data_IF_032749110967
#
_entry.id   IF_032749110967
#
_cell.length_a   1.000
_cell.length_b   1.000
_cell.length_c   1.000
_cell.angle_alpha   90.00
_cell.angle_beta   90.00
_cell.angle_gamma   90.00
#
_symmetry.space_group_name_H-M   'P 1'
#
loop_
_entity.id
_entity.type
_entity.pdbx_description
1 polymer ?
#
# COMPACT_ATOMS: atom_id res chain seq x y z
N UNK A 1 29.97 -10.71 -50.60
CA UNK A 1 30.43 -11.39 -49.44
C UNK A 1 29.79 -11.06 -48.46
N UNK A 2 28.32 -10.97 -47.95
CA UNK A 2 27.51 -10.88 -46.95
C UNK A 2 27.02 -11.80 -46.54
N UNK A 3 26.20 -12.80 -47.84
CA UNK A 3 24.94 -13.70 -46.77
C UNK A 3 25.50 -15.02 -46.39
N UNK A 4 27.36 -15.45 -46.61
CA UNK A 4 27.89 -16.41 -46.05
C UNK A 4 27.93 -16.54 -44.57
N UNK A 5 28.23 -15.07 -43.38
CA UNK A 5 28.72 -14.69 -42.58
C UNK A 5 27.74 -15.18 -41.58
N UNK A 6 26.36 -14.32 -42.22
CA UNK A 6 25.49 -14.77 -41.06
C UNK A 6 24.45 -16.12 -41.60
N UNK A 7 24.76 -17.11 -42.16
CA UNK A 7 24.81 -18.29 -42.19
C UNK A 7 25.73 -19.09 -40.91
N UNK A 8 26.57 -18.85 -41.08
CA UNK A 8 28.30 -19.32 -39.88
C UNK A 8 27.42 -19.04 -38.58
N UNK A 9 27.19 -17.80 -38.29
CA UNK A 9 26.64 -17.70 -37.10
C UNK A 9 25.70 -18.03 -36.23
N UNK A 10 24.13 -18.63 -37.48
CA UNK A 10 23.36 -19.25 -37.18
C UNK A 10 23.92 -20.68 -36.33
N UNK A 11 24.71 -21.27 -37.20
CA UNK A 11 24.76 -22.60 -37.08
C UNK A 11 25.52 -22.98 -35.52
N UNK A 12 26.53 -21.98 -35.34
CA UNK A 12 27.49 -22.02 -33.77
C UNK A 12 26.81 -21.52 -32.67
N UNK A 13 25.36 -20.53 -32.83
CA UNK A 13 24.54 -20.94 -31.89
C UNK A 13 23.69 -22.01 -31.59
N UNK A 14 23.41 -23.08 -32.83
CA UNK A 14 22.91 -24.00 -32.77
C UNK A 14 23.31 -25.26 -31.91
N UNK A 15 24.60 -25.53 -32.18
CA UNK A 15 25.72 -26.42 -32.05
C UNK A 15 25.81 -26.33 -30.21
N UNK A 16 25.87 -25.04 -29.87
CA UNK A 16 26.04 -24.76 -28.10
C UNK A 16 24.68 -25.00 -27.61
N UNK A 17 23.61 -24.71 -27.81
CA UNK A 17 22.22 -25.62 -27.57
C UNK A 17 22.25 -27.03 -27.30
N UNK A 18 22.62 -27.60 -28.40
CA UNK A 18 22.76 -29.14 -28.47
C UNK A 18 23.56 -29.78 -27.64
N UNK A 19 24.69 -29.53 -26.82
CA UNK A 19 25.64 -30.13 -26.56
C UNK A 19 25.27 -29.77 -24.73
N UNK A 20 24.20 -29.70 -24.40
CA UNK A 20 23.89 -30.11 -23.21
C UNK A 20 22.76 -30.48 -22.70
N UNK A 21 22.60 -31.52 -23.72
CA UNK A 21 21.65 -32.79 -23.60
C UNK A 21 22.29 -34.31 -24.43
N UNK A 22 22.38 -35.73 -23.15
CA UNK A 22 23.11 -36.33 -23.48
C UNK A 22 24.19 -36.93 -23.19
N UNK A 23 24.61 -36.90 -21.46
CA UNK A 23 24.63 -38.28 -21.44
C UNK A 23 23.58 -39.18 -20.60
N UNK A 24 24.12 -40.75 -21.07
CA UNK A 24 23.05 -41.52 -20.65
C UNK A 24 23.94 -42.54 -19.75
N UNK A 25 23.82 -42.63 -18.26
CA UNK A 25 22.94 -43.88 -17.96
C UNK A 25 23.50 -45.27 -17.44
N UNK A 26 23.33 -46.43 -17.42
CA UNK A 26 22.06 -46.58 -16.27
C UNK A 26 22.42 -46.87 -15.12
N UNK A 27 21.86 -47.74 -13.65
CA UNK A 27 20.65 -48.68 -14.03
C UNK A 27 19.70 -48.36 -12.31
N UNK A 28 18.72 -49.27 -12.98
CA UNK A 28 17.90 -49.37 -11.41
C UNK A 28 16.45 -48.56 -11.48
N UNK A 29 15.85 -48.89 -12.02
CA UNK A 29 14.81 -50.07 -12.54
C UNK A 29 13.73 -50.41 -11.36
N UNK A 30 12.47 -49.27 -11.79
CA UNK A 30 11.13 -49.69 -11.06
C UNK A 30 9.35 -48.74 -12.49
N UNK A 31 9.40 -50.04 -12.92
CA UNK A 31 8.05 -50.11 -13.31
C UNK A 31 7.41 -48.86 -13.88
N UNK A 32 7.29 -48.70 -15.12
CA UNK A 32 6.92 -47.18 -15.49
C UNK A 32 4.79 -47.63 -15.61
N UNK A 33 4.23 -47.90 -15.11
CA UNK A 33 2.71 -48.43 -14.22
C UNK A 33 2.37 -47.53 -12.91
N UNK A 34 2.27 -46.61 -13.18
CA UNK A 34 1.06 -45.94 -11.96
C UNK A 34 0.85 -44.46 -12.77
N UNK A 35 0.36 -44.08 -13.89
CA UNK A 35 -0.24 -43.19 -14.87
C UNK A 35 -1.87 -43.75 -14.35
N UNK A 36 -2.58 -43.83 -13.34
CA UNK A 36 -4.07 -44.18 -13.07
C UNK A 36 -4.20 -43.03 -12.22
N UNK A 37 -5.01 -41.94 -12.95
CA UNK A 37 -6.21 -41.20 -12.24
C UNK A 37 -7.16 -41.73 -10.95
N UNK A 38 -6.62 -40.68 -9.99
CA UNK A 38 -7.01 -40.87 -8.55
C UNK A 38 -7.97 -39.82 -8.61
N UNK A 39 -8.90 -39.32 -9.39
CA UNK A 39 -10.01 -39.39 -8.85
C UNK A 39 -10.01 -37.49 -7.45
N UNK A 40 -10.22 -36.42 -8.16
CA UNK A 40 -11.45 -35.89 -7.84
C UNK A 40 -12.29 -36.90 -7.21
N UNK A 41 -12.83 -36.39 -5.94
CA UNK A 41 -13.49 -37.09 -5.14
C UNK A 41 -13.14 -37.65 -3.88
N UNK A 42 -11.74 -37.52 -3.31
CA UNK A 42 -12.06 -37.43 -2.28
C UNK A 42 -12.65 -36.23 -1.47
N UNK A 43 -14.24 -37.20 -1.04
CA UNK A 43 -15.08 -36.25 -0.25
C UNK A 43 -14.66 -36.07 1.27
N UNK A 44 -13.39 -34.80 1.24
CA UNK A 44 -13.72 -34.59 2.87
C UNK A 44 -15.17 -34.65 3.01
N UNK A 45 -15.30 -34.98 4.50
CA UNK A 45 -16.67 -35.17 5.18
C UNK A 45 -16.27 -33.79 5.54
N UNK A 46 -18.29 -33.63 4.73
CA UNK A 46 -18.72 -32.39 5.63
C UNK A 46 -18.89 -32.22 7.11
N UNK A 47 -18.11 -31.92 7.64
CA UNK A 47 -17.82 -31.61 9.28
C UNK A 47 -18.84 -30.76 9.51
N UNK A 48 -19.82 -30.87 10.61
CA UNK A 48 -21.16 -30.69 10.41
C UNK A 48 -21.25 -29.05 10.49
N UNK A 49 -21.90 -28.70 10.09
CA UNK A 49 -22.22 -26.97 9.78
C UNK A 49 -22.41 -26.49 11.33
N UNK A 50 -22.11 -27.19 12.75
CA UNK A 50 -22.56 -26.57 13.58
C UNK A 50 -21.30 -26.42 14.60
N UNK A 51 -19.92 -26.86 13.93
CA UNK A 51 -19.01 -25.92 14.41
C UNK A 51 -18.66 -25.15 13.26
N UNK A 52 -18.89 -24.05 13.38
CA UNK A 52 -18.30 -22.71 13.08
C UNK A 52 -17.40 -22.50 13.82
N UNK A 53 -16.22 -22.96 13.84
CA UNK A 53 -14.81 -22.57 14.78
C UNK A 53 -14.69 -21.37 15.20
N UNK A 54 -15.43 -20.96 16.78
CA UNK A 54 -14.99 -19.89 17.88
C UNK A 54 -14.19 -18.52 17.25
N UNK A 55 -13.08 -18.70 16.61
CA UNK A 55 -12.54 -18.01 15.79
C UNK A 55 -13.02 -16.66 15.44
N UNK A 56 -14.30 -16.74 14.90
CA UNK A 56 -15.01 -15.68 14.27
C UNK A 56 -15.24 -14.39 15.29
N UNK A 57 -15.33 -14.45 16.66
CA UNK A 57 -15.73 -14.34 17.80
C UNK A 57 -14.73 -13.48 18.98
N UNK A 58 -13.72 -13.30 18.08
CA UNK A 58 -12.29 -12.67 19.06
C UNK A 58 -11.98 -11.80 18.93
N UNK A 59 -12.63 -10.94 17.53
CA UNK A 59 -12.39 -9.75 17.02
C UNK A 59 -12.81 -8.75 17.79
N UNK A 60 -12.72 -7.79 18.50
CA UNK A 60 -13.16 -7.10 19.18
C UNK A 60 -12.90 -5.47 18.36
N UNK A 61 -14.07 -4.36 18.82
CA UNK A 61 -13.47 -3.17 18.40
C UNK A 61 -13.76 -2.15 19.48
N UNK A 62 -13.00 -1.45 19.64
CA UNK A 62 -12.59 -0.37 20.90
C UNK A 62 -13.47 0.72 20.63
N UNK A 63 -14.35 0.59 22.08
CA UNK A 63 -15.35 1.65 22.08
C UNK A 63 -14.72 2.73 22.75
N UNK A 64 -14.34 4.15 22.24
CA UNK A 64 -14.12 5.29 22.39
C UNK A 64 -14.48 6.68 21.58
N UNK A 65 -14.97 7.49 22.43
CA UNK A 65 -15.35 9.07 21.77
C UNK A 65 -14.17 9.51 21.41
N UNK A 66 -13.11 9.92 20.53
CA UNK A 66 -11.86 10.20 20.05
C UNK A 66 -12.30 12.46 20.17
N UNK A 67 -11.94 12.77 20.89
CA UNK A 67 -12.30 14.59 20.76
C UNK A 67 -11.99 14.63 19.51
N UNK A 68 -12.57 16.07 19.05
CA UNK A 68 -12.82 16.40 17.40
C UNK A 68 -11.67 17.11 17.06
N UNK A 69 -10.86 17.75 18.04
CA UNK A 69 -9.35 18.19 17.87
C UNK A 69 -8.74 16.85 17.92
N UNK A 70 -8.89 15.65 17.75
CA UNK A 70 -7.87 14.01 17.84
C UNK A 70 -7.51 14.15 16.13
N UNK A 71 -6.34 13.80 16.12
CA UNK A 71 -5.75 13.90 14.40
C UNK A 71 -6.43 12.89 13.59
N UNK A 72 -6.97 12.12 14.26
CA UNK A 72 -7.76 11.12 13.26
C UNK A 72 -9.18 11.30 12.85
N UNK A 73 -9.68 12.85 13.89
CA UNK A 73 -11.17 13.53 13.16
C UNK A 73 -10.34 15.16 12.58
N UNK A 74 -9.94 15.60 12.99
CA UNK A 74 -9.12 16.49 12.18
C UNK A 74 -7.90 16.09 11.82
N UNK A 75 -7.87 15.37 10.79
CA UNK A 75 -6.49 15.12 10.02
C UNK A 75 -5.81 15.92 8.95
N UNK A 76 -6.42 17.33 8.83
CA UNK A 76 -5.51 18.52 7.92
C UNK A 76 -4.42 19.30 9.02
N UNK A 77 -4.82 19.40 10.16
CA UNK A 77 -4.17 19.76 11.38
C UNK A 77 -2.35 19.36 11.26
N UNK A 78 -2.43 18.54 10.72
CA UNK A 78 -0.68 17.93 10.47
C UNK A 78 -0.40 18.87 9.49
N UNK A 79 -1.30 19.43 8.75
CA UNK A 79 -0.71 20.37 7.79
C UNK A 79 0.06 19.83 6.09
N UNK A 80 -0.21 18.45 6.02
CA UNK A 80 0.45 17.40 4.91
C UNK A 80 -0.67 16.68 4.08
N UNK A 81 -2.00 17.40 4.20
CA UNK A 81 -2.84 17.67 3.24
C UNK A 81 -2.92 17.52 1.89
N UNK A 82 -2.84 16.45 0.81
CA UNK A 82 -2.85 16.65 -0.77
C UNK A 82 -4.05 16.95 -1.24
N UNK A 83 -5.24 15.88 -1.15
CA UNK A 83 -6.26 16.06 -2.14
C UNK A 83 -7.46 15.16 -0.91
N UNK A 84 -8.58 15.68 -1.04
CA UNK A 84 -10.05 14.68 -0.90
C UNK A 84 -10.44 14.31 -1.78
N UNK A 85 -10.68 12.80 -2.05
CA UNK A 85 -11.02 12.20 -3.14
C UNK A 85 -12.76 11.52 -2.78
N UNK A 86 -13.61 12.18 -3.62
CA UNK A 86 -14.69 10.92 -3.75
C UNK A 86 -15.10 10.39 -4.48
N UNK A 87 -15.61 9.13 -4.22
CA UNK A 87 -15.44 7.53 -5.10
C UNK A 87 -16.99 7.99 -5.25
N UNK A 88 -17.42 7.37 -6.32
CA UNK A 88 -19.23 7.14 -6.60
C UNK A 88 -20.26 8.11 -6.07
N UNK A 89 -19.72 9.22 -5.86
CA UNK A 89 -20.38 10.54 -4.99
C UNK A 89 -20.93 10.14 -4.18
N UNK A 90 -20.17 9.29 -3.29
CA UNK A 90 -20.67 8.90 -1.92
C UNK A 90 -19.53 8.35 -0.76
N UNK A 91 -18.67 7.80 -0.91
CA UNK A 91 -17.45 7.72 -0.43
C UNK A 91 -16.03 8.34 -0.07
N UNK A 92 -15.83 9.11 1.01
CA UNK A 92 -14.82 10.38 0.56
C UNK A 92 -13.72 9.47 1.62
N UNK A 93 -12.84 10.21 0.54
CA UNK A 93 -11.20 9.60 1.14
C UNK A 93 -10.21 11.02 1.60
N UNK A 94 -9.19 10.67 2.09
CA UNK A 94 -7.90 11.97 1.98
C UNK A 94 -6.83 11.53 1.54
N UNK A 95 -6.02 11.99 1.18
CA UNK A 95 -4.51 11.36 0.67
C UNK A 95 -3.56 12.80 1.13
N UNK A 96 -3.17 12.71 1.75
CA UNK A 96 -2.16 13.20 2.81
C UNK A 96 -0.78 12.38 2.78
N UNK A 97 0.41 13.92 2.83
CA UNK A 97 2.19 13.16 3.31
C UNK A 97 2.29 12.57 4.62
N UNK A 98 3.00 11.59 5.02
CA UNK A 98 2.63 11.24 5.99
C UNK A 98 3.73 11.88 6.64
N UNK A 99 2.79 11.93 8.23
CA UNK A 99 3.46 13.24 8.91
C UNK A 99 4.80 12.85 10.11
N UNK A 100 5.19 11.49 10.14
CA UNK A 100 5.88 11.29 10.34
C UNK A 100 7.27 10.43 10.15
N UNK A 101 7.14 10.13 8.69
CA UNK A 101 7.77 9.70 7.54
C UNK A 101 8.00 10.08 6.39
N UNK A 102 9.34 11.04 6.46
CA UNK A 102 9.41 11.24 4.85
C UNK A 102 9.75 10.16 3.56
N UNK A 103 10.39 9.26 4.30
CA UNK A 103 10.92 8.44 3.62
C UNK A 103 9.87 7.85 2.14
N UNK A 104 10.68 7.43 1.00
CA UNK A 104 9.87 7.22 0.01
C UNK A 104 8.57 8.15 -0.12
N UNK A 105 8.91 9.40 0.01
CA UNK A 105 7.49 10.43 0.05
C UNK A 105 6.64 9.80 0.43
N UNK A 106 6.34 8.57 0.96
CA UNK A 106 5.49 8.21 1.84
C UNK A 106 3.72 9.14 2.08
N UNK A 107 2.86 8.72 1.29
CA UNK A 107 1.51 9.14 1.76
C UNK A 107 1.20 7.86 2.73
N UNK A 108 -0.34 8.74 3.21
CA UNK A 108 -1.41 7.84 3.70
C UNK A 108 -2.63 8.39 2.88
N UNK A 109 -3.33 7.29 2.56
CA UNK A 109 -4.62 7.05 1.79
C UNK A 109 -5.57 6.64 2.57
N UNK A 110 -6.74 7.41 2.85
CA UNK A 110 -7.19 6.84 4.02
C UNK A 110 -9.01 7.08 3.64
N UNK A 111 -9.86 6.41 4.06
CA UNK A 111 -11.53 6.62 4.21
C UNK A 111 -11.77 7.06 5.01
N UNK A 112 -12.49 8.49 5.01
CA UNK A 112 -13.29 8.99 6.26
C UNK A 112 -14.48 9.03 6.27
N UNK A 113 -15.58 8.86 5.81
CA UNK A 113 -16.91 8.59 5.53
C UNK A 113 -17.48 8.27 4.54
N UNK A 114 -18.61 8.12 4.74
CA UNK A 114 -19.86 8.02 4.15
C UNK A 114 -20.27 9.70 3.68
N UNK A 115 -20.55 10.26 2.81
CA UNK A 115 -21.48 11.23 2.40
C UNK A 115 -22.25 12.09 3.45
N UNK A 116 -23.21 10.78 3.78
CA UNK A 116 -24.57 10.51 5.37
C UNK A 116 -23.85 10.52 6.47
N UNK A 117 -22.78 10.40 6.99
CA UNK A 117 -22.21 10.29 8.09
C UNK A 117 -21.14 11.17 8.37
N UNK A 118 -20.76 11.20 9.76
CA UNK A 118 -19.50 11.74 10.36
C UNK A 118 -18.27 11.16 10.14
N UNK A 119 -17.21 11.71 10.35
CA UNK A 119 -15.55 10.57 10.31
C UNK A 119 -15.44 9.59 11.62
N UNK A 120 -16.17 10.00 12.51
CA UNK A 120 -16.07 9.06 14.12
C UNK A 120 -16.51 7.66 13.78
N UNK A 121 -18.09 7.87 12.95
CA UNK A 121 -18.68 6.55 12.53
C UNK A 121 -17.79 5.93 11.88
N UNK A 122 -16.49 6.21 11.54
CA UNK A 122 -15.98 5.22 10.14
C UNK A 122 -14.81 4.70 11.39
N UNK A 123 -14.82 4.98 12.31
CA UNK A 123 -13.56 4.53 13.11
C UNK A 123 -14.16 3.28 13.59
N UNK A 124 -13.08 2.55 14.07
CA UNK A 124 -13.42 1.23 14.83
C UNK A 124 -14.43 0.29 15.17
N UNK A 125 -14.32 0.06 13.31
CA UNK A 125 -15.39 -1.17 13.11
C UNK A 125 -15.57 -1.78 11.68
N UNK A 126 -15.97 -2.46 11.28
CA UNK A 126 -15.66 -3.36 10.24
C UNK A 126 -16.21 -2.28 9.37
N UNK A 127 -15.26 -2.48 7.98
CA UNK A 127 -15.58 -2.22 6.81
C UNK A 127 -16.56 -2.93 5.75
N UNK A 128 -16.93 -1.95 4.86
CA UNK A 128 -17.66 -3.03 3.40
C UNK A 128 -16.90 -3.05 2.39
N UNK A 129 -16.77 -4.32 1.65
CA UNK A 129 -16.38 -4.03 0.45
C UNK A 129 -16.23 -2.98 -0.70
N UNK A 130 -17.18 -2.57 -0.43
CA UNK A 130 -17.44 -0.67 -1.24
C UNK A 130 -16.31 0.04 -0.90
N UNK A 131 -16.23 0.15 0.27
CA UNK A 131 -15.09 1.15 1.16
C UNK A 131 -13.71 0.57 1.10
N UNK A 132 -13.93 -0.79 0.90
CA UNK A 132 -12.12 -1.19 0.81
C UNK A 132 -11.82 -0.95 -0.75
N UNK A 133 -12.91 -1.24 -1.90
CA UNK A 133 -12.82 -1.01 -3.34
C UNK A 133 -12.55 0.66 -3.36
N UNK A 134 -12.82 1.54 -2.36
CA UNK A 134 -13.08 3.13 -2.87
C UNK A 134 -11.68 3.26 -2.64
N UNK A 135 -10.63 2.56 -1.25
CA UNK A 135 -9.74 3.08 -1.02
C UNK A 135 -8.55 2.53 -2.22
N UNK A 136 -8.69 1.20 -2.63
CA UNK A 136 -7.97 0.80 -3.88
C UNK A 136 -7.97 1.75 -4.93
N UNK A 137 -8.89 1.84 -5.31
CA UNK A 137 -9.25 2.88 -6.36
C UNK A 137 -9.08 4.43 -6.57
N UNK A 138 -8.55 4.68 -5.40
CA UNK A 138 -7.81 6.03 -4.78
C UNK A 138 -6.42 5.79 -4.99
N UNK A 139 -6.00 4.24 -4.28
CA UNK A 139 -4.50 4.32 -4.81
C UNK A 139 -4.26 3.84 -6.03
N UNK A 140 -4.64 3.08 -6.83
CA UNK A 140 -4.35 3.27 -7.99
C UNK A 140 -4.41 4.56 -8.90
N UNK A 141 -5.00 5.72 -8.76
CA UNK A 141 -4.49 6.48 -9.29
C UNK A 141 -3.23 7.14 -8.76
N UNK A 142 -3.66 7.35 -7.50
CA UNK A 142 -2.44 7.70 -6.52
C UNK A 142 -0.75 6.93 -7.32
N UNK A 143 -1.13 5.90 -8.10
CA UNK A 143 0.23 5.16 -8.26
C UNK A 143 1.12 5.51 -9.63
N UNK A 144 0.04 6.38 -10.55
CA UNK A 144 0.00 6.50 -11.45
C UNK A 144 1.04 7.89 -11.16
N UNK A 145 0.55 8.90 -10.06
CA UNK A 145 1.27 9.65 -9.42
C UNK A 145 3.12 9.87 -9.34
N UNK A 146 3.33 8.94 -8.39
CA UNK A 146 4.72 7.83 -8.44
C UNK A 146 5.48 7.33 -9.26
N UNK A 147 4.39 6.38 -10.19
CA UNK A 147 5.13 6.54 -11.51
C UNK A 147 5.53 8.10 -12.75
N UNK A 148 4.81 8.59 -12.71
CA UNK A 148 5.10 10.12 -13.23
C UNK A 148 6.59 10.99 -13.00
N UNK A 149 6.53 10.37 -11.34
CA UNK A 149 7.78 11.16 -10.68
C UNK A 149 9.16 9.81 -10.78
N UNK A 150 8.68 9.07 -12.02
CA UNK A 150 10.05 8.34 -11.99
C UNK A 150 10.45 7.11 -11.29
N UNK A 151 9.04 6.73 -10.04
CA UNK A 151 9.59 5.96 -9.21
C UNK A 151 8.83 4.88 -9.34
N UNK A 152 9.35 3.67 -8.65
CA UNK A 152 8.47 2.26 -8.70
C UNK A 152 7.54 2.49 -7.22
N UNK A 153 6.03 2.43 -7.99
CA UNK A 153 5.11 2.50 -6.62
C UNK A 153 5.48 1.19 -5.80
N UNK A 154 4.59 1.25 -4.34
CA UNK A 154 4.83 0.11 -3.51
C UNK A 154 3.74 0.42 -2.41
N UNK A 155 2.68 0.03 -2.18
CA UNK A 155 1.55 0.11 -1.08
C UNK A 155 1.62 -1.48 -0.29
N UNK A 156 0.81 -1.16 0.73
CA UNK A 156 0.35 -1.66 1.84
C UNK A 156 -0.95 -1.12 2.83
N UNK A 157 -1.71 -1.84 2.61
CA UNK A 157 -3.05 -1.79 3.27
C UNK A 157 -2.46 -2.88 4.72
N UNK A 158 -2.56 -1.75 6.11
CA UNK A 158 -2.27 -2.55 7.51
C UNK A 158 -3.05 -2.04 8.70
N UNK A 159 -2.50 -2.43 9.38
CA UNK A 159 -3.51 -1.85 10.70
C UNK A 159 -2.85 -1.67 12.15
N UNK A 160 -1.24 -2.16 11.97
CA UNK A 160 -0.51 -3.13 13.23
C UNK A 160 -0.74 -1.94 14.75
N UNK A 161 -0.72 -0.55 13.91
CA UNK A 161 -0.36 0.45 15.59
C UNK A 161 -1.96 0.72 16.05
N UNK A 162 -2.93 -0.01 15.44
CA UNK A 162 -3.99 0.47 15.61
C UNK A 162 -4.64 -1.37 16.37
N UNK A 163 -3.76 -2.32 16.03
CA UNK A 163 -4.15 -3.63 16.71
C UNK A 163 -3.41 -4.21 17.72
N UNK A 164 -4.19 -4.87 18.31
CA UNK A 164 -3.66 -5.34 19.90
C UNK A 164 -4.06 -6.86 19.70
N UNK A 165 -3.25 -7.44 20.49
CA UNK A 165 -3.74 -9.01 21.05
C UNK A 165 -3.42 -9.44 22.57
N UNK A 166 -4.40 -10.20 23.07
CA UNK A 166 -4.15 -10.20 24.38
C UNK A 166 -4.06 -12.29 24.28
N UNK A 167 -2.96 -12.85 24.56
CA UNK A 167 -2.99 -14.02 24.28
C UNK A 167 -3.59 -14.90 25.43
N UNK A 168 -3.98 -14.41 26.18
CA UNK A 168 -4.82 -14.77 27.96
C UNK A 168 -6.02 -15.42 27.26
N UNK A 169 -7.13 -14.20 26.77
CA UNK A 169 -8.21 -13.97 26.41
C UNK A 169 -8.02 -15.26 25.16
N UNK A 170 -7.28 -14.77 24.05
CA UNK A 170 -7.08 -14.82 22.99
C UNK A 170 -8.05 -13.81 21.48
N UNK A 171 -8.25 -12.88 22.35
CA UNK A 171 -8.78 -12.12 21.24
C UNK A 171 -7.69 -10.35 21.32
N UNK A 172 -8.69 -10.36 19.76
CA UNK A 172 -7.84 -8.85 18.82
C UNK A 172 -8.82 -8.30 19.37
N UNK A 173 -8.08 -7.00 19.36
CA UNK A 173 -8.76 -5.43 19.56
C UNK A 173 -8.18 -4.45 18.58
N UNK A 174 -9.25 -3.86 18.02
CA UNK A 174 -8.94 -2.78 17.05
C UNK A 174 -9.43 -1.40 17.09
N UNK A 175 -8.58 -0.28 17.24
CA UNK A 175 -8.55 0.98 18.10
C UNK A 175 -7.75 0.53 19.37
N UNK A 176 -6.69 2.15 19.63
CA UNK A 176 -6.93 1.72 21.04
C UNK A 176 -6.91 3.92 21.62
N UNK A 177 -6.70 3.70 22.97
CA UNK A 177 -6.69 5.28 23.08
C UNK A 177 -6.09 5.94 22.57
N UNK A 178 -5.12 5.89 21.56
CA UNK A 178 -4.26 6.87 20.97
C UNK A 178 -4.34 7.22 19.37
N UNK A 179 -4.80 5.50 18.75
CA UNK A 179 -5.01 5.62 17.47
C UNK A 179 -6.16 4.50 17.16
N UNK A 180 -7.17 5.19 16.38
CA UNK A 180 -8.62 4.45 16.15
C UNK A 180 -8.13 3.25 14.85
N UNK A 181 -8.91 2.18 15.07
CA UNK A 181 -8.52 1.16 13.90
C UNK A 181 -9.79 2.19 12.67
N UNK A 182 -9.07 2.42 11.24
CA UNK A 182 -9.00 3.27 10.42
C UNK A 182 -8.65 2.48 8.94
N UNK A 183 -9.66 2.44 8.03
CA UNK A 183 -9.38 1.98 7.25
C UNK A 183 -8.68 2.94 6.09
N UNK A 184 -7.30 2.86 6.33
CA UNK A 184 -6.25 3.60 5.53
C UNK A 184 -4.81 2.54 4.71
N UNK A 185 -4.33 3.19 4.11
CA UNK A 185 -2.97 2.07 3.47
C UNK A 185 -2.09 3.45 3.57
N UNK A 186 -0.74 2.74 3.38
CA UNK A 186 0.67 3.35 3.22
C UNK A 186 0.67 3.51 1.62
N UNK A 187 1.20 4.16 0.78
CA UNK A 187 1.72 3.84 -0.40
C UNK A 187 3.14 4.83 -0.21
N UNK A 188 4.54 4.40 -1.63
CA UNK A 188 5.00 4.81 -1.39
C UNK A 188 6.33 4.58 -2.29
N UNK A 189 7.73 5.30 -2.39
CA UNK A 189 8.13 5.33 -4.30
C UNK A 189 9.45 4.66 -3.33
N UNK A 190 10.05 4.05 -4.49
CA UNK A 190 11.27 3.38 -4.57
C UNK A 190 11.83 4.09 -5.96
N UNK A 191 13.11 4.44 -5.46
CA UNK A 191 14.54 4.59 -6.39
C UNK A 191 15.88 4.39 -5.79
N UNK A 192 16.86 5.62 -6.41
CA UNK A 192 18.05 5.88 -5.23
C UNK A 192 17.57 6.69 -4.32
N UNK A 193 17.90 5.85 -3.15
CA UNK A 193 17.68 7.18 -1.84
C UNK A 193 18.02 8.32 -1.83
N UNK A 194 19.21 8.62 -2.30
CA UNK A 194 19.96 10.23 -2.53
C UNK A 194 19.31 10.86 -3.83
N UNK A 195 19.05 10.65 -4.28
CA UNK A 195 18.41 10.99 -5.72
C UNK A 195 16.88 11.84 -5.27
N UNK A 196 17.04 13.12 -5.97
CA UNK A 196 15.95 14.22 -5.64
C UNK A 196 14.67 14.13 -6.59
N UNK A 197 14.12 13.01 -6.67
CA UNK A 197 13.18 12.74 -8.08
C UNK A 197 12.24 13.93 -7.63
N UNK A 198 11.86 14.37 -6.18
CA UNK A 198 11.17 15.48 -5.98
C UNK A 198 12.45 16.78 -5.75
N UNK A 199 12.93 17.96 -6.15
CA UNK A 199 13.67 18.94 -6.35
C UNK A 199 14.56 19.51 -5.32
N UNK A 200 15.31 19.09 -4.64
CA UNK A 200 15.52 19.75 -2.89
C UNK A 200 15.15 18.57 -2.14
N UNK A 201 14.61 17.60 -2.20
CA UNK A 201 13.71 16.78 -1.39
C UNK A 201 14.53 15.14 -1.82
N UNK A 202 15.74 14.79 -1.05
CA UNK A 202 16.40 13.33 -1.49
C UNK A 202 14.90 12.36 -0.83
N UNK A 203 15.08 11.07 -2.05
CA UNK A 203 13.83 10.34 -1.89
C UNK A 203 14.44 9.26 -0.63
N UNK A 204 15.18 9.11 0.40
CA UNK A 204 15.50 8.38 1.50
C UNK A 204 14.94 6.77 1.50
N UNK A 205 14.67 6.05 2.36
CA UNK A 205 14.66 5.12 2.53
C UNK A 205 16.23 4.14 2.42
N UNK A 206 15.47 2.32 2.31
CA UNK A 206 16.63 1.80 1.57
C UNK A 206 16.18 1.52 -0.11
N UNK A 207 17.82 1.03 0.01
CA UNK A 207 17.86 1.06 -1.85
C UNK A 207 17.02 -0.09 -2.23
N UNK A 208 16.78 0.14 -3.69
CA UNK A 208 15.91 -1.17 -3.81
C UNK A 208 16.09 -2.91 -3.94
N UNK A 209 15.24 -3.46 -3.99
CA UNK A 209 16.04 -4.68 -3.83
C UNK A 209 15.60 -5.26 -2.29
N UNK A 210 15.65 -3.93 -1.43
CA UNK A 210 15.61 -4.50 0.17
C UNK A 210 14.00 -4.09 0.52
N UNK A 211 13.14 -5.00 1.40
CA UNK A 211 12.38 -4.31 2.24
C UNK A 211 12.40 -3.18 2.84
N UNK A 212 11.48 -2.20 2.60
CA UNK A 212 10.82 -1.20 3.48
C UNK A 212 10.21 -1.11 4.97
N UNK A 213 10.99 -0.67 5.89
CA UNK A 213 10.10 -1.11 7.17
C UNK A 213 9.11 0.47 7.15
N UNK A 214 7.72 0.16 7.08
CA UNK A 214 7.01 0.89 7.87
C UNK A 214 6.64 1.58 9.11
N UNK A 215 7.44 0.99 10.20
CA UNK A 215 7.25 1.20 11.51
C UNK A 215 5.87 0.63 12.45
N UNK A 216 6.19 -0.40 12.57
CA UNK A 216 4.85 -1.09 13.77
C UNK A 216 5.60 -0.41 14.77
N UNK A 217 4.25 0.11 15.69
CA UNK A 217 4.48 0.84 17.40
C UNK A 217 4.98 -0.52 18.12
N UNK A 218 4.56 -1.58 17.94
CA UNK A 218 5.06 -2.99 18.56
C UNK A 218 5.62 -3.54 17.62
N UNK A 219 7.32 -3.80 18.50
CA UNK A 219 8.22 -4.45 18.05
C UNK A 219 8.62 -5.64 19.01
N UNK A 220 9.11 -6.77 19.07
CA UNK A 220 9.76 -7.39 19.70
C UNK A 220 11.53 -7.22 19.53
N UNK A 221 11.97 -7.33 18.95
CA UNK A 221 12.98 -7.05 18.55
C UNK A 221 13.42 -5.40 17.81
N UNK A 222 14.64 -5.10 18.18
CA UNK A 222 14.98 -3.94 17.44
C UNK A 222 15.49 -3.82 15.87
N UNK A 223 14.90 -2.46 15.04
CA UNK A 223 15.44 -2.52 13.90
C UNK A 223 16.38 -1.80 13.16
N UNK A 224 16.89 -1.95 12.05
CA UNK A 224 17.52 -0.69 11.69
C UNK A 224 16.76 0.16 11.05
N UNK A 225 16.18 -0.10 10.41
CA UNK A 225 15.00 1.39 9.84
C UNK A 225 14.37 1.46 10.86
N UNK A 226 13.92 3.61 10.72
CA UNK A 226 13.84 4.00 11.60
C UNK A 226 12.98 5.12 10.51
N UNK A 227 11.55 5.53 11.19
CA UNK A 227 10.72 6.79 10.49
C UNK A 227 11.89 8.37 10.63
N UNK A 228 11.78 8.99 9.43
CA UNK A 228 12.77 10.29 9.26
C UNK A 228 11.45 11.56 9.36
N UNK A 229 11.78 11.81 10.15
CA UNK A 229 10.61 13.84 10.13
C UNK A 229 11.14 14.05 9.38
N UNK A 230 9.69 15.15 8.58
CA UNK A 230 9.86 16.20 7.80
C UNK A 230 10.67 17.22 7.77
N UNK A 231 11.78 17.58 7.41
CA UNK A 231 12.31 19.18 7.30
C UNK A 231 10.90 20.48 7.02
N UNK A 232 11.22 20.96 7.30
CA UNK A 232 9.96 21.64 6.68
C UNK A 232 10.05 22.48 5.53
N UNK A 233 11.06 22.63 5.04
CA UNK A 233 10.96 23.44 3.86
C UNK A 233 10.85 22.08 2.51
N UNK A 234 11.28 20.99 3.23
CA UNK A 234 11.14 19.76 2.17
C UNK A 234 9.78 19.61 2.03
N UNK A 235 8.86 19.54 3.51
CA UNK A 235 7.68 19.21 3.31
C UNK A 235 6.74 20.19 2.35
N UNK A 236 7.09 21.39 2.51
CA UNK A 236 6.55 22.49 2.07
C UNK A 236 6.49 21.98 0.16
N UNK A 237 7.96 22.02 -0.32
CA UNK A 237 8.53 21.12 -1.48
C UNK A 237 7.14 20.03 -2.53
N UNK A 238 7.63 19.01 -1.34
CA UNK A 238 6.70 17.99 -1.70
C UNK A 238 5.69 17.58 -2.08
N UNK A 239 4.79 19.00 -0.51
CA UNK A 239 3.33 18.84 -1.13
C UNK A 239 3.00 19.77 -2.44
N UNK A 240 3.93 20.72 -2.73
CA UNK A 240 3.62 21.52 -4.25
C UNK A 240 3.64 20.51 -5.33
N UNK A 241 5.02 19.49 -5.09
CA UNK A 241 4.95 18.57 -6.16
C UNK A 241 4.03 17.77 -6.28
N UNK A 242 3.92 17.34 -5.56
CA UNK A 242 2.67 15.74 -5.40
C UNK A 242 1.18 16.54 -5.57
N UNK A 243 1.17 17.69 -5.28
CA UNK A 243 -0.32 18.42 -6.01
C UNK A 243 -0.62 19.02 -7.22
N UNK A 244 0.95 19.25 -7.97
CA UNK A 244 1.20 19.47 -8.94
C UNK A 244 1.01 18.17 -10.25
N UNK A 245 1.70 17.84 -9.84
CA UNK A 245 1.99 16.21 -10.67
C UNK A 245 0.34 15.91 -10.19
N UNK A 246 -0.59 15.46 -9.52
CA UNK A 246 -1.79 15.02 -9.33
C UNK A 246 -2.57 15.83 -10.07
N UNK A 247 -2.24 17.21 -10.02
CA UNK A 247 -3.16 17.93 -10.88
C UNK A 247 -3.28 17.84 -12.37
N UNK A 248 -1.96 17.64 -12.87
CA UNK A 248 -1.69 17.69 -14.07
C UNK A 248 -1.81 15.83 -14.96
N UNK A 249 -2.09 15.00 -13.74
CA UNK A 249 -2.49 13.67 -13.90
C UNK A 249 -4.24 13.85 -14.20
N UNK A 250 -4.77 14.66 -13.31
CA UNK A 250 -6.72 14.75 -13.54
C UNK A 250 -6.61 15.24 -14.49
N UNK A 251 -6.18 16.06 -15.34
CA UNK A 251 -6.16 16.59 -16.42
C UNK A 251 -5.92 16.07 -17.86
N UNK A 252 -5.00 14.85 -17.28
CA UNK A 252 -4.72 13.97 -18.38
C UNK A 252 -6.05 13.39 -19.38
N UNK A 253 -5.59 12.67 -20.67
CA UNK A 253 -6.82 11.55 -21.26
C UNK A 253 -6.13 10.38 -20.15
N UNK A 254 -5.47 9.89 -19.95
CA UNK A 254 -5.33 8.97 -18.64
C UNK A 254 -6.37 8.18 -17.74
N UNK A 255 -6.13 9.63 -17.05
CA UNK A 255 -7.24 9.51 -16.36
C UNK A 255 -8.71 9.73 -16.38
N UNK A 256 -9.25 10.47 -17.55
CA UNK A 256 -10.57 10.23 -17.90
C UNK A 256 -10.83 8.97 -18.63
N UNK A 257 -10.19 8.23 -19.17
CA UNK A 257 -10.49 6.63 -19.63
C UNK A 257 -10.96 6.13 -18.51
N UNK A 258 -10.02 5.79 -17.60
CA UNK A 258 -9.94 5.01 -16.26
C UNK A 258 -10.77 5.24 -14.72
N UNK A 259 -11.07 6.55 -14.72
CA UNK A 259 -11.56 7.35 -13.50
C UNK A 259 -12.69 8.56 -13.45
N UNK A 260 -12.93 9.20 -14.49
CA UNK A 260 -13.63 10.07 -14.55
C UNK A 260 -14.76 10.23 -14.07
N UNK A 261 -15.55 8.73 -14.19
CA UNK A 261 -16.94 7.99 -14.04
C UNK A 261 -16.76 7.72 -12.80
N UNK A 262 -16.04 7.69 -12.14
CA UNK A 262 -16.00 7.00 -10.69
C UNK A 262 -15.13 7.70 -9.44
N UNK A 263 -14.42 8.83 -9.95
CA UNK A 263 -13.33 10.12 -8.85
C UNK A 263 -13.65 11.34 -9.25
N UNK A 264 -14.31 11.80 -8.08
CA UNK A 264 -14.04 13.17 -7.86
C UNK A 264 -13.46 13.46 -7.00
N UNK A 265 -12.35 14.38 -7.73
CA UNK A 265 -11.03 14.70 -6.85
C UNK A 265 -10.88 16.63 -6.32
N UNK A 266 -10.70 16.94 -5.34
CA UNK A 266 -10.43 18.24 -4.62
C UNK A 266 -9.15 17.81 -4.15
N UNK A 267 -8.10 18.81 -4.81
CA UNK A 267 -6.74 19.04 -4.31
C UNK A 267 -6.74 20.31 -3.37
N UNK A 268 -6.25 19.87 -2.05
CA UNK A 268 -6.46 20.96 -0.86
C UNK A 268 -5.24 22.22 -1.49
N UNK A 269 -5.61 23.42 -0.88
CA UNK A 269 -5.15 24.32 -1.22
C UNK A 269 -3.42 24.39 -0.21
N UNK A 270 -2.64 25.09 -0.57
CA UNK A 270 -1.61 25.14 0.16
C UNK A 270 -1.68 26.28 1.18
N UNK A 271 -2.23 25.25 2.32
CA UNK A 271 -1.64 25.87 3.59
C UNK A 271 -0.41 25.88 4.21
N UNK A 272 0.36 27.41 4.12
CA UNK A 272 1.62 27.35 4.94
C UNK A 272 1.32 27.38 6.83
N UNK A 273 1.83 26.00 6.79
CA UNK A 273 1.65 25.88 8.79
C UNK A 273 2.20 26.39 9.06
N UNK A 274 0.91 26.71 10.15
CA UNK A 274 1.22 27.66 11.23
C UNK A 274 2.11 26.90 12.47
N UNK A 275 3.55 27.94 12.60
CA UNK A 275 4.74 27.41 12.79
C UNK A 275 5.02 26.77 14.17
N UNK A 276 3.62 27.00 14.89
CA UNK A 276 3.90 26.51 16.52
C UNK A 276 3.67 25.22 16.90
N UNK A 277 2.96 24.85 15.66
CA UNK A 277 2.41 23.52 15.72
C UNK A 277 3.30 21.95 16.33
N UNK A 278 4.67 22.56 15.98
CA UNK A 278 5.93 21.60 16.49
C UNK A 278 6.25 21.55 17.98
N UNK A 279 5.71 22.45 18.74
CA UNK A 279 5.77 22.30 20.12
C UNK A 279 5.55 21.67 20.99
N UNK A 280 5.36 20.32 21.35
CA UNK A 280 5.35 19.29 22.29
C UNK A 280 5.34 18.42 22.09
#
# INVERSE_FOLDING_TARGET
>A
MVFIAQLINKIILLTLFLSLSFFSSPTLNANPYDLRVYNMYEKTPIADKTQEGSYLKSIKFFKYEYPKEHWSIDYTKAGTSIAHVRVKDKYNYSIILNPTDCRGYRIIVRYLNDTHSDIASALNRRYTVAEERGLNEVTAMMERVYERLGLIPQFSQLGNNSHSFDEKTRELTIGNEEEPGMLHLHLWGRGDPNHEFIPGVPLRGPIPGLMFDLIAKSKTEPTNQFAIKWEPQELEIALSVLKEELGAYIDSEEFREEFSDSLDVSIDPVTHPAMEAFKN
#
